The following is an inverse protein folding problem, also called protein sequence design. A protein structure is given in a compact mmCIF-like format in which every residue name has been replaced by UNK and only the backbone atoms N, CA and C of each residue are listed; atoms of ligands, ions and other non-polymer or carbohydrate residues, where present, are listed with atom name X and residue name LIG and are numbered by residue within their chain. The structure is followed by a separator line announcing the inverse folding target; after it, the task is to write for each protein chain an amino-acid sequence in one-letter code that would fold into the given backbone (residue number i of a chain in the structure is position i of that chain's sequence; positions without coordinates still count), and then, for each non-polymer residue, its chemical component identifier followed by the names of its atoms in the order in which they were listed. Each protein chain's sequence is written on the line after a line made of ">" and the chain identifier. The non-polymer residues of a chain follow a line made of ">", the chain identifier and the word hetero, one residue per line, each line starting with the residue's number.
data_IF_550270758329
#
_entry.id   IF_550270758329
#
_cell.length_a   1.000
_cell.length_b   1.000
_cell.length_c   1.000
_cell.angle_alpha   90.00
_cell.angle_beta   90.00
_cell.angle_gamma   90.00
#
_symmetry.space_group_name_H-M   'P 1'
#
loop_
_entity.id
_entity.type
_entity.pdbx_description
1 polymer ?
#
# COMPACT_ATOMS: atom_id res chain seq x y z
N UNK A 1 33.65 13.67 20.86
CA UNK A 1 32.50 13.76 19.72
C UNK A 1 32.03 12.34 19.05
N UNK A 2 31.15 12.30 18.35
CA UNK A 2 30.55 10.95 17.41
C UNK A 2 31.53 10.70 16.44
N UNK A 3 31.57 11.80 15.96
CA UNK A 3 33.76 11.52 14.48
C UNK A 3 34.49 11.27 14.72
N UNK A 4 34.99 11.41 16.08
CA UNK A 4 36.14 11.69 17.09
C UNK A 4 36.30 10.26 17.35
N UNK A 5 37.55 9.46 17.66
CA UNK A 5 38.26 8.53 18.60
C UNK A 5 37.97 7.29 18.14
N UNK A 6 37.25 7.12 16.81
CA UNK A 6 37.59 5.56 16.00
C UNK A 6 38.27 5.12 15.27
N UNK A 7 38.63 4.17 15.64
CA UNK A 7 39.44 2.84 14.78
C UNK A 7 37.91 2.19 13.95
N UNK A 8 39.30 2.23 12.77
CA UNK A 8 39.01 1.34 11.43
C UNK A 8 38.59 0.32 11.59
N UNK A 9 37.70 -0.10 11.36
CA UNK A 9 37.72 -2.09 11.80
C UNK A 9 38.54 -3.14 11.11
N UNK A 10 39.14 -2.89 10.11
CA UNK A 10 39.64 -3.47 8.84
C UNK A 10 41.47 -3.24 9.66
N UNK A 11 41.80 -2.29 9.60
CA UNK A 11 43.44 -2.00 9.73
C UNK A 11 43.87 -1.55 11.65
N UNK A 12 42.76 -0.64 11.98
CA UNK A 12 42.73 -0.57 13.50
C UNK A 12 42.98 0.77 13.72
N UNK A 13 43.60 1.36 12.59
CA UNK A 13 44.31 3.19 12.30
C UNK A 13 42.73 4.11 12.52
N UNK A 14 43.53 5.19 13.25
CA UNK A 14 42.74 6.48 13.28
C UNK A 14 41.44 6.87 12.54
N UNK A 15 40.49 6.83 12.40
CA UNK A 15 39.63 7.15 11.29
C UNK A 15 38.46 8.26 11.88
N UNK A 16 38.06 8.67 11.25
CA UNK A 16 36.63 9.62 11.38
C UNK A 16 34.97 8.99 10.46
N UNK A 17 34.10 8.79 11.49
CA UNK A 17 32.78 8.65 11.10
C UNK A 17 32.43 9.68 9.87
N UNK A 18 31.29 8.85 8.88
CA UNK A 18 31.05 9.68 8.09
C UNK A 18 29.73 10.19 8.89
N UNK A 19 29.36 11.43 8.29
CA UNK A 19 28.14 12.60 8.77
C UNK A 19 26.64 12.87 8.03
N UNK A 20 26.87 12.79 7.12
CA UNK A 20 26.09 12.40 6.02
C UNK A 20 24.78 11.69 6.08
N UNK A 21 23.77 11.60 5.67
CA UNK A 21 22.99 10.86 6.21
C UNK A 21 22.61 10.16 4.97
N UNK A 22 22.49 8.98 5.15
CA UNK A 22 21.77 8.48 3.72
C UNK A 22 20.23 8.97 3.23
N UNK A 23 19.78 9.02 1.79
CA UNK A 23 18.70 9.03 1.67
C UNK A 23 17.41 8.12 2.19
N UNK A 24 16.42 9.31 2.47
CA UNK A 24 15.53 8.38 3.11
C UNK A 24 14.46 7.00 3.07
N UNK A 25 14.84 7.08 1.63
CA UNK A 25 13.82 5.91 0.99
C UNK A 25 15.13 4.89 0.77
N UNK A 26 16.19 4.73 1.52
CA UNK A 26 16.92 3.56 2.19
C UNK A 26 16.50 2.97 2.90
N UNK A 27 15.83 3.76 3.95
CA UNK A 27 15.14 3.18 5.42
C UNK A 27 14.09 2.86 5.06
N UNK A 28 13.30 3.12 4.19
CA UNK A 28 12.05 2.66 3.54
C UNK A 28 12.24 1.33 2.11
N UNK A 29 13.09 1.43 2.53
CA UNK A 29 13.30 -0.19 1.62
C UNK A 29 13.55 -1.68 2.23
N UNK A 30 13.21 -1.20 4.07
CA UNK A 30 13.72 -2.24 4.87
C UNK A 30 12.67 -3.59 4.79
N UNK A 31 10.98 -2.54 5.03
CA UNK A 31 10.20 -2.91 5.47
C UNK A 31 9.45 -4.15 5.10
N UNK A 32 10.25 -4.47 3.73
CA UNK A 32 10.04 -6.10 2.72
C UNK A 32 9.83 -6.92 3.32
N UNK A 33 11.53 -6.67 4.32
CA UNK A 33 12.55 -7.60 5.12
C UNK A 33 11.44 -7.86 6.67
N UNK A 34 11.23 -6.54 6.99
CA UNK A 34 10.78 -6.48 8.17
C UNK A 34 9.64 -6.62 8.91
N UNK A 35 8.70 -7.04 7.72
CA UNK A 35 7.19 -7.10 8.18
C UNK A 35 6.74 -8.58 8.05
N UNK A 36 7.39 -9.46 7.25
CA UNK A 36 7.37 -10.82 7.30
C UNK A 36 7.58 -11.46 9.18
N UNK A 37 8.76 -10.78 9.62
CA UNK A 37 9.59 -10.88 10.91
C UNK A 37 8.88 -10.07 12.28
N UNK A 38 8.36 -9.45 12.28
CA UNK A 38 7.99 -7.92 12.88
C UNK A 38 7.51 -8.88 14.71
N UNK A 39 6.61 -10.11 14.31
CA UNK A 39 6.35 -10.61 15.27
C UNK A 39 6.85 -11.73 15.74
N UNK A 40 8.19 -11.84 15.36
CA UNK A 40 8.65 -13.32 15.92
C UNK A 40 9.12 -13.06 16.97
N UNK A 41 9.44 -14.36 18.13
CA UNK A 41 10.21 -14.03 19.15
C UNK A 41 11.63 -13.40 18.51
N UNK A 42 12.10 -14.14 17.85
CA UNK A 42 13.76 -13.58 17.51
C UNK A 42 13.71 -12.16 17.18
N UNK A 43 12.51 -11.99 16.11
CA UNK A 43 12.50 -9.86 16.71
C UNK A 43 12.42 -9.33 17.84
N UNK A 44 11.56 -10.09 18.72
CA UNK A 44 11.70 -8.90 19.64
C UNK A 44 12.86 -9.38 20.90
N UNK A 45 13.77 -9.71 20.81
CA UNK A 45 14.82 -10.19 21.20
C UNK A 45 16.03 -9.99 20.61
N UNK A 46 16.07 -9.39 19.55
CA UNK A 46 17.19 -8.82 18.97
C UNK A 46 18.01 -7.59 19.71
N UNK A 47 19.13 -7.95 20.02
CA UNK A 47 20.47 -6.89 20.73
C UNK A 47 20.18 -5.99 19.88
N UNK A 48 19.91 -4.50 20.43
CA UNK A 48 20.23 -3.63 19.58
C UNK A 48 21.31 -2.96 18.82
N UNK A 49 22.18 -3.87 19.09
CA UNK A 49 23.32 -3.96 17.31
C UNK A 49 23.97 -5.21 17.32
N UNK A 50 24.00 -5.68 16.37
CA UNK A 50 24.93 -6.70 15.51
C UNK A 50 24.44 -8.51 15.48
N UNK A 51 22.94 -8.24 15.31
CA UNK A 51 22.64 -10.09 14.85
C UNK A 51 21.84 -9.90 13.54
N UNK A 52 22.09 -9.56 11.99
CA UNK A 52 21.50 -9.76 11.30
C UNK A 52 20.86 -10.68 10.77
N UNK A 53 20.63 -11.77 11.73
CA UNK A 53 19.66 -12.70 11.20
C UNK A 53 18.55 -12.78 12.03
N UNK A 54 18.15 -11.95 12.76
CA UNK A 54 16.75 -11.95 13.23
C UNK A 54 15.91 -11.26 12.30
N UNK A 55 16.61 -10.24 11.13
CA UNK A 55 16.19 -9.67 9.98
C UNK A 55 15.54 -10.48 8.41
N UNK A 56 16.42 -12.03 8.94
CA UNK A 56 16.56 -12.37 7.85
C UNK A 56 16.07 -14.14 8.33
N UNK A 57 14.64 -14.25 8.95
CA UNK A 57 14.54 -15.32 8.85
C UNK A 57 13.59 -16.05 7.68
N UNK A 58 14.62 -17.26 7.29
CA UNK A 58 14.39 -17.58 6.29
C UNK A 58 12.53 -18.51 5.50
N UNK A 59 12.63 -19.05 6.59
CA UNK A 59 10.92 -19.81 6.66
C UNK A 59 10.11 -18.29 6.22
N UNK A 60 9.96 -17.42 7.05
CA UNK A 60 8.80 -16.07 6.71
C UNK A 60 9.00 -15.58 5.66
N UNK A 61 10.56 -15.10 5.41
CA UNK A 61 10.84 -14.44 3.66
C UNK A 61 10.08 -15.50 2.99
N UNK A 62 10.52 -16.64 3.28
CA UNK A 62 9.70 -17.72 1.32
C UNK A 62 8.78 -17.71 1.85
N UNK A 63 7.86 -17.70 2.66
CA UNK A 63 6.05 -17.56 2.61
C UNK A 63 5.51 -16.28 2.41
N UNK A 64 6.46 -15.28 2.39
CA UNK A 64 6.03 -13.60 2.15
C UNK A 64 6.47 -12.98 1.01
N UNK A 65 7.39 -13.43 0.47
CA UNK A 65 8.19 -13.34 -0.67
C UNK A 65 8.07 -13.99 -1.79
N UNK A 66 8.42 -13.61 -2.84
CA UNK A 66 8.21 -11.95 -3.70
C UNK A 66 6.77 -11.82 -3.21
N UNK A 67 6.95 -10.24 -3.26
CA UNK A 67 5.38 -9.53 -3.14
C UNK A 67 4.54 -9.84 -4.43
N UNK A 68 3.32 -10.12 -4.39
CA UNK A 68 2.65 -10.73 -5.48
C UNK A 68 1.94 -9.02 -6.72
N UNK A 69 1.59 -8.86 -5.60
CA UNK A 69 1.44 -7.16 -5.90
C UNK A 69 1.92 -5.47 -5.31
N UNK A 70 2.46 -4.77 -6.09
CA UNK A 70 2.72 -3.77 -5.48
C UNK A 70 1.97 -2.50 -5.92
N UNK A 71 0.77 -1.97 -4.66
CA UNK A 71 0.11 -0.47 -4.98
C UNK A 71 0.41 0.52 -5.14
N UNK A 72 0.88 1.56 -6.14
CA UNK A 72 1.58 2.70 -6.44
C UNK A 72 1.90 3.10 -7.09
N UNK A 73 1.83 4.70 -7.59
CA UNK A 73 2.25 4.99 -8.68
C UNK A 73 3.23 6.16 -8.67
N UNK A 74 3.03 6.69 -7.49
CA UNK A 74 4.51 8.35 -7.42
C UNK A 74 5.70 7.71 -6.88
N UNK A 75 5.87 6.54 -6.61
CA UNK A 75 7.35 6.42 -5.91
C UNK A 75 8.16 5.29 -6.81
N UNK A 76 7.70 5.19 -8.32
CA UNK A 76 7.88 4.27 -9.22
C UNK A 76 9.87 4.66 -9.15
N UNK A 77 10.43 6.01 -9.06
CA UNK A 77 11.56 6.28 -9.45
C UNK A 77 12.30 6.70 -7.95
N UNK A 78 11.75 6.99 -7.05
CA UNK A 78 11.97 6.73 -5.86
C UNK A 78 11.95 5.43 -4.81
N UNK A 79 10.84 5.53 -4.43
CA UNK A 79 11.13 3.94 -3.39
C UNK A 79 11.32 2.38 -4.09
N UNK A 80 10.79 2.71 -5.04
CA UNK A 80 11.08 1.41 -5.88
C UNK A 80 12.32 1.24 -6.36
N UNK A 81 12.31 1.85 -7.04
CA UNK A 81 14.09 1.66 -7.43
C UNK A 81 15.25 1.49 -5.98
N UNK A 82 15.05 2.12 -5.05
CA UNK A 82 15.65 1.88 -3.96
C UNK A 82 15.27 0.79 -3.19
N UNK A 83 14.20 0.51 -3.25
CA UNK A 83 13.57 -1.33 -2.62
C UNK A 83 14.62 -1.94 -3.83
N UNK A 84 14.48 -2.26 -4.55
CA UNK A 84 14.81 -3.18 -5.68
C UNK A 84 16.48 -3.32 -5.97
N UNK A 85 16.98 -1.91 -5.66
CA UNK A 85 18.62 -2.41 -5.79
C UNK A 85 19.03 -2.71 -4.61
N UNK A 86 18.02 -2.51 -3.43
CA UNK A 86 18.47 -3.03 -2.30
C UNK A 86 18.64 -4.74 -2.26
N UNK A 87 17.38 -5.17 -2.50
CA UNK A 87 16.92 -6.12 -2.66
C UNK A 87 17.78 -7.18 -3.30
N UNK A 88 18.64 -6.57 -4.87
CA UNK A 88 19.62 -7.38 -5.33
C UNK A 88 20.67 -7.32 -4.92
N UNK A 89 21.42 -6.42 -4.18
CA UNK A 89 22.44 -6.33 -2.87
C UNK A 89 22.52 -7.33 -2.22
N UNK A 90 21.35 -7.49 -1.54
CA UNK A 90 20.91 -8.56 -0.55
C UNK A 90 20.94 -10.08 -1.26
N UNK A 91 20.58 -10.50 -2.05
CA UNK A 91 19.94 -10.94 -2.95
C UNK A 91 22.04 -11.88 -4.05
N UNK A 92 22.59 -10.94 -4.47
CA UNK A 92 24.15 -11.06 -4.73
C UNK A 92 24.72 -11.61 -3.81
N UNK A 93 24.68 -11.20 -2.37
CA UNK A 93 25.47 -11.32 -1.37
C UNK A 93 25.07 -12.44 -0.61
N UNK A 94 24.03 -12.60 -0.93
CA UNK A 94 23.97 -14.37 -0.44
C UNK A 94 23.19 -14.49 0.59
N UNK A 95 22.77 -13.05 0.74
CA UNK A 95 21.83 -13.35 2.55
C UNK A 95 20.46 -13.19 2.10
N UNK A 96 19.50 -13.17 1.05
CA UNK A 96 18.33 -13.62 0.64
C UNK A 96 18.34 -14.88 -0.18
N UNK A 97 17.64 -15.98 -0.01
CA UNK A 97 17.43 -17.41 -0.45
C UNK A 97 16.69 -17.34 -2.03
N UNK A 98 17.80 -17.92 -2.87
CA UNK A 98 17.86 -17.93 -4.47
C UNK A 98 16.48 -18.49 -4.84
N UNK A 99 15.82 -19.45 -4.15
CA UNK A 99 14.65 -19.54 -4.39
C UNK A 99 13.64 -18.52 -4.05
N UNK A 100 13.54 -17.37 -3.56
CA UNK A 100 12.32 -16.21 -3.29
C UNK A 100 12.92 -15.63 -4.85
N UNK A 101 13.99 -15.54 -5.02
CA UNK A 101 14.05 -14.68 -6.57
C UNK A 101 15.27 -13.59 -6.87
N UNK A 102 15.48 -12.95 -7.29
CA UNK A 102 16.18 -11.27 -7.43
C UNK A 102 15.56 -10.42 -7.63
N UNK A 103 13.85 -9.99 -7.79
CA UNK A 103 13.24 -9.04 -7.39
C UNK A 103 12.45 -9.63 -6.51
N UNK A 104 12.02 -8.41 -5.78
CA UNK A 104 10.79 -8.36 -4.51
C UNK A 104 9.47 -8.35 -5.13
N UNK A 105 9.21 -7.28 -5.71
CA UNK A 105 7.71 -7.62 -6.37
C UNK A 105 7.53 -8.00 -7.82
N UNK A 106 6.66 -8.90 -7.90
CA UNK A 106 6.37 -9.42 -9.26
C UNK A 106 5.09 -8.78 -10.00
N UNK A 107 4.34 -7.64 -9.51
CA UNK A 107 3.44 -6.79 -10.40
C UNK A 107 3.31 -5.46 -9.71
N UNK A 108 3.55 -4.47 -10.55
CA UNK A 108 3.14 -3.07 -10.17
C UNK A 108 1.67 -2.64 -10.68
N UNK A 109 0.96 -2.03 -9.67
CA UNK A 109 -0.58 -1.73 -10.07
C UNK A 109 0.12 -0.17 -9.96
N UNK A 110 0.07 0.59 -10.91
CA UNK A 110 0.32 2.31 -10.96
C UNK A 110 -1.49 3.05 -10.83
N UNK A 111 -2.04 2.71 -9.94
CA UNK A 111 -3.05 4.06 -9.55
C UNK A 111 -3.09 5.21 -10.33
N UNK A 112 -4.48 5.54 -11.25
CA UNK A 112 -4.55 6.87 -11.46
C UNK A 112 -4.86 8.07 -10.63
N UNK A 113 -4.37 9.18 -10.41
CA UNK A 113 -4.50 10.21 -9.41
C UNK A 113 -6.02 10.27 -9.51
N UNK A 114 -6.66 10.69 -8.46
CA UNK A 114 -8.06 11.34 -8.18
C UNK A 114 -7.55 12.72 -8.11
N UNK A 115 -7.88 13.51 -9.33
CA UNK A 115 -7.59 15.50 -8.93
C UNK A 115 -8.59 16.13 -8.32
N UNK A 116 -8.53 17.31 -8.03
CA UNK A 116 -9.61 18.12 -7.52
C UNK A 116 -10.72 18.25 -8.06
N UNK A 117 -11.80 18.60 -8.01
CA UNK A 117 -12.93 19.37 -8.90
C UNK A 117 -12.82 20.25 -10.03
N UNK A 118 -11.49 20.53 -9.75
CA UNK A 118 -10.87 21.71 -11.14
C UNK A 118 -9.93 21.07 -11.97
N UNK A 119 -9.80 19.77 -12.29
CA UNK A 119 -9.38 18.34 -12.67
C UNK A 119 -7.62 19.01 -12.52
N UNK A 120 -7.45 19.79 -11.06
CA UNK A 120 -5.66 19.55 -10.83
C UNK A 120 -5.56 18.89 -9.98
N UNK A 121 -4.36 18.37 -9.89
CA UNK A 121 -3.88 17.28 -8.68
C UNK A 121 -4.11 18.33 -7.48
N UNK A 122 -4.51 17.62 -6.74
CA UNK A 122 -5.19 18.11 -4.79
C UNK A 122 -3.58 18.22 -4.28
N UNK A 123 -3.85 19.79 -4.23
CA UNK A 123 -2.52 20.04 -3.35
C UNK A 123 -2.98 21.41 -2.27
N UNK A 124 -2.35 21.39 -1.13
CA UNK A 124 -2.74 22.30 -0.17
C UNK A 124 -2.53 23.88 -0.72
N UNK A 125 -1.56 24.08 -1.66
CA UNK A 125 -1.31 25.01 -2.11
C UNK A 125 -2.52 25.87 -2.70
N UNK A 126 -3.36 25.05 -3.21
CA UNK A 126 -4.69 25.02 -4.49
C UNK A 126 -5.84 25.01 -3.75
N UNK A 127 -5.86 24.63 -2.05
CA UNK A 127 -6.98 24.56 -1.80
C UNK A 127 -8.01 23.64 -1.91
N UNK A 128 -7.75 22.33 -3.10
CA UNK A 128 -8.57 21.61 -3.61
C UNK A 128 -8.82 20.64 -3.09
N UNK A 129 -8.48 20.24 -1.93
CA UNK A 129 -8.00 18.76 -1.21
C UNK A 129 -8.96 18.45 -0.51
N UNK A 130 -9.61 16.88 -0.77
CA UNK A 130 -10.41 16.56 -0.07
C UNK A 130 -10.46 15.55 0.40
N UNK A 131 -10.38 15.47 1.71
CA UNK A 131 -9.99 14.58 2.65
C UNK A 131 -11.15 13.59 3.04
N UNK A 132 -11.04 12.15 3.19
CA UNK A 132 -12.03 11.42 4.06
C UNK A 132 -12.74 11.89 5.62
N UNK A 133 -11.67 12.44 5.95
CA UNK A 133 -12.51 13.47 7.47
C UNK A 133 -13.24 14.43 6.76
N UNK A 134 -13.80 14.71 5.65
CA UNK A 134 -14.52 15.44 5.42
C UNK A 134 -16.15 14.98 5.01
N UNK A 135 -15.73 13.61 4.33
CA UNK A 135 -16.58 12.88 3.48
C UNK A 135 -17.55 12.16 4.71
N UNK A 136 -16.52 11.47 5.09
CA UNK A 136 -17.01 10.34 6.18
C UNK A 136 -18.07 10.45 7.24
N UNK A 137 -18.25 12.18 7.95
CA UNK A 137 -18.72 12.44 8.70
C UNK A 137 -20.70 12.75 7.94
N UNK A 138 -20.11 12.90 6.32
CA UNK A 138 -21.25 13.61 5.82
C UNK A 138 -22.36 12.09 5.22
N UNK A 139 -21.46 11.26 4.44
CA UNK A 139 -21.54 10.66 3.94
C UNK A 139 -21.79 8.71 4.14
N UNK A 140 -20.59 8.81 4.90
CA UNK A 140 -20.15 7.10 5.49
C UNK A 140 -19.39 6.97 4.89
N UNK A 141 -18.34 5.88 5.66
CA UNK A 141 -17.28 5.62 4.95
C UNK A 141 -17.34 4.96 3.93
N UNK A 142 -18.68 3.97 3.67
CA UNK A 142 -19.26 3.24 2.76
C UNK A 142 -19.67 3.31 1.83
N UNK A 143 -19.97 4.73 1.37
CA UNK A 143 -20.38 5.40 0.33
C UNK A 143 -19.15 6.06 -0.52
N UNK A 144 -17.74 6.36 0.74
CA UNK A 144 -16.65 7.01 0.28
C UNK A 144 -15.85 5.66 -0.83
N UNK A 145 -16.13 4.61 -0.32
CA UNK A 145 -15.55 3.03 -0.53
C UNK A 145 -15.78 2.88 -2.28
N UNK A 146 -17.35 2.96 -1.81
CA UNK A 146 -17.82 2.56 -2.98
C UNK A 146 -17.43 3.95 -4.40
N UNK A 147 -17.90 5.05 -4.02
CA UNK A 147 -17.35 5.81 -4.68
C UNK A 147 -16.17 5.87 -5.79
N UNK A 148 -15.01 5.47 -4.85
CA UNK A 148 -13.68 5.70 -5.11
C UNK A 148 -13.57 4.64 -6.00
N UNK A 149 -14.02 3.20 -6.00
CA UNK A 149 -13.89 2.13 -6.63
C UNK A 149 -15.05 2.37 -7.69
N UNK A 150 -16.01 3.20 -7.99
CA UNK A 150 -16.79 3.17 -9.15
C UNK A 150 -16.63 4.64 -10.23
N UNK A 151 -15.56 5.51 -9.59
CA UNK A 151 -15.10 6.70 -10.11
C UNK A 151 -14.74 6.54 -11.64
N UNK A 152 -14.33 5.11 -12.32
CA UNK A 152 -13.75 4.78 -13.74
C UNK A 152 -12.79 3.76 -13.20
N UNK A 153 -11.75 3.21 -14.10
CA UNK A 153 -11.17 2.64 -14.44
C UNK A 153 -9.83 2.82 -13.88
N UNK A 154 -8.74 2.05 -13.05
CA UNK A 154 -8.19 2.36 -11.99
C UNK A 154 -6.99 2.79 -12.12
N UNK A 155 -6.28 2.76 -13.25
CA UNK A 155 -4.75 3.11 -13.96
C UNK A 155 -5.40 4.87 -14.71
N UNK A 156 -6.63 5.09 -14.81
CA UNK A 156 -7.10 6.52 -15.49
C UNK A 156 -7.36 7.92 -14.04
N UNK A 157 -6.66 8.99 -14.54
CA UNK A 157 -6.72 9.93 -13.54
C UNK A 157 -8.29 10.44 -13.79
N UNK A 158 -8.57 10.82 -12.53
CA UNK A 158 -10.30 11.15 -12.64
C UNK A 158 -10.34 12.36 -11.61
N UNK A 159 -11.24 13.29 -12.04
CA UNK A 159 -11.64 14.42 -11.07
C UNK A 159 -12.56 13.97 -10.47
N UNK A 160 -12.64 14.53 -8.72
CA UNK A 160 -13.52 14.82 -7.94
C UNK A 160 -14.96 14.97 -7.65
N UNK A 161 -15.91 14.29 -8.13
CA UNK A 161 -17.40 15.07 -7.83
C UNK A 161 -17.92 14.14 -6.83
N UNK A 162 -18.45 15.87 -6.48
CA UNK A 162 -19.52 15.96 -5.37
C UNK A 162 -20.99 14.69 -5.34
N UNK A 163 -21.32 14.99 -6.61
CA UNK A 163 -22.61 14.78 -6.99
C UNK A 163 -22.33 12.92 -7.51
N UNK A 164 -21.23 12.79 -7.80
CA UNK A 164 -20.76 11.33 -7.77
C UNK A 164 -20.74 10.86 -6.22
N UNK A 165 -20.49 11.29 -5.42
CA UNK A 165 -20.59 10.91 -3.88
C UNK A 165 -21.89 10.59 -3.28
N UNK A 166 -22.60 11.98 -4.01
CA UNK A 166 -24.19 11.80 -3.68
C UNK A 166 -24.99 10.74 -3.92
N UNK A 167 -24.40 10.31 -5.43
CA UNK A 167 -24.73 8.89 -5.98
C UNK A 167 -24.90 8.18 -5.39
N UNK A 168 -23.29 7.39 -4.99
CA UNK A 168 -23.10 6.49 -4.17
C UNK A 168 -24.24 6.35 -2.83
N UNK A 169 -23.96 7.65 -2.25
CA UNK A 169 -25.09 7.36 -1.04
C UNK A 169 -25.91 7.33 -1.48
N UNK A 170 -26.69 7.81 -2.32
CA UNK A 170 -28.17 7.51 -2.49
C UNK A 170 -28.14 5.82 -3.03
N UNK A 171 -27.81 5.43 -4.06
CA UNK A 171 -27.38 3.91 -4.18
C UNK A 171 -27.30 3.03 -2.27
N UNK A 172 -26.54 3.21 -1.89
CA UNK A 172 -26.27 2.48 -0.36
C UNK A 172 -27.76 2.40 0.02
N UNK A 173 -28.41 3.65 0.24
CA UNK A 173 -29.47 3.64 0.64
C UNK A 173 -30.90 3.49 0.09
N UNK A 174 -31.04 2.85 -0.80
CA UNK A 174 -32.11 2.17 -1.58
C UNK A 174 -31.67 0.83 -1.13
N UNK A 175 -30.20 0.34 -1.37
CA UNK A 175 -30.19 -1.15 -1.43
C UNK A 175 -30.25 -1.47 0.65
N UNK A 176 -29.67 -0.06 1.33
CA UNK A 176 -30.48 -0.52 3.05
C UNK A 176 -31.85 -0.13 3.11
N UNK A 177 -32.87 0.46 2.63
CA UNK A 177 -34.55 0.34 2.74
C UNK A 177 -35.03 -0.89 1.83
N UNK A 178 -34.36 -1.58 0.81
CA UNK A 178 -35.02 -2.52 0.41
C UNK A 178 -34.96 -3.97 1.21
N UNK A 179 -33.32 -3.67 2.15
CA UNK A 179 -32.92 -5.22 3.08
C UNK A 179 -34.10 -4.91 4.20
N UNK A 180 -34.08 -3.74 5.20
CA UNK A 180 -34.89 -3.58 6.15
C UNK A 180 -36.23 -3.04 5.96
N UNK A 181 -36.53 -3.59 4.73
CA UNK A 181 -38.63 -3.78 4.44
C UNK A 181 -38.65 -4.69 5.16
N UNK A 182 -39.30 -5.05 6.18
CA UNK A 182 -40.22 -5.88 7.32
C UNK A 182 -41.47 -6.39 5.99
N UNK A 183 -41.80 -7.91 5.97
CA UNK A 183 -42.55 -8.45 5.30
C UNK A 183 -42.25 -8.21 3.82
N UNK A 184 -41.69 -8.17 3.04
CA UNK A 184 -41.25 -7.99 1.82
C UNK A 184 -40.55 -8.77 0.98
N UNK A 185 -40.21 -9.69 1.87
CA UNK A 185 -39.60 -10.93 1.41
C UNK A 185 -40.45 -11.97 1.00
N UNK A 186 -40.62 -11.73 -0.80
CA UNK A 186 -41.41 -12.53 -1.00
C UNK A 186 -41.46 -14.05 -1.34
N UNK A 187 -42.48 -15.07 -0.60
CA UNK A 187 -42.76 -16.31 -1.27
C UNK A 187 -42.95 -16.55 -2.58
N UNK A 188 -42.95 -15.89 -3.38
CA UNK A 188 -43.15 -16.35 -4.56
C UNK A 188 -42.16 -16.43 -5.61
N UNK A 189 -42.30 -17.10 -6.68
CA UNK A 189 -41.24 -17.31 -7.85
C UNK A 189 -40.31 -16.16 -8.10
N UNK A 190 -39.11 -15.97 -8.27
CA UNK A 190 -39.03 -15.11 -8.99
C UNK A 190 -38.99 -15.13 -10.39
N UNK A 191 -39.67 -13.85 -11.17
CA UNK A 191 -39.82 -13.53 -12.44
C UNK A 191 -38.67 -13.91 -13.40
N UNK A 192 -38.78 -14.21 -14.73
CA UNK A 192 -37.72 -14.90 -15.64
C UNK A 192 -36.88 -13.87 -15.90
N UNK A 193 -37.29 -12.48 -15.67
CA UNK A 193 -36.56 -11.21 -16.41
C UNK A 193 -35.96 -10.96 -15.32
N UNK A 194 -36.23 -11.10 -14.22
CA UNK A 194 -35.18 -10.80 -12.91
C UNK A 194 -33.86 -11.72 -12.77
N UNK A 195 -34.29 -13.06 -13.10
CA UNK A 195 -32.89 -13.85 -13.50
C UNK A 195 -32.45 -13.57 -14.58
N UNK A 196 -33.25 -13.11 -15.77
CA UNK A 196 -32.11 -12.60 -16.90
C UNK A 196 -31.48 -11.81 -16.74
N UNK A 197 -31.68 -10.36 -16.12
CA UNK A 197 -31.13 -9.34 -14.98
C UNK A 197 -29.82 -9.88 -14.57
N UNK A 198 -29.86 -11.00 -13.38
CA UNK A 198 -29.30 -11.10 -12.36
C UNK A 198 -27.66 -11.59 -13.29
N UNK A 199 -28.32 -12.72 -14.12
CA UNK A 199 -27.14 -13.23 -15.46
C UNK A 199 -26.33 -12.15 -15.75
N UNK A 200 -27.13 -11.19 -16.49
CA UNK A 200 -26.55 -10.30 -17.12
C UNK A 200 -25.78 -9.43 -16.63
N UNK A 201 -25.83 -9.12 -14.87
CA UNK A 201 -24.69 -8.60 -14.13
C UNK A 201 -23.85 -9.04 -13.49
N UNK A 202 -23.46 -10.29 -13.61
CA UNK A 202 -22.26 -11.35 -12.77
C UNK A 202 -21.62 -11.69 -13.70
#
# INVERSE_FOLDING_TARGET
>A
TFQEGVKCPKCGTAAKREVDTLDTNVDSSWYLIAYPNVNTEEWKNVPSAGSGQAFLNETNLKAWLPVDDYVGGGHVVQHLLFARFFWKVLFDSGLIDKSIGDEPFLKLRAPGWILGSDSRKMSKRWGNIVTPDEIIPKFGADTLRVYEMFMGPFNVMKPWSVTGVEGAYRFLGRVWRLYNQEGKAGSGEVKPEVVSKLHQTI
#
